data_IF_851047101777
#
_entry.id   IF_851047101777
#
_cell.length_a   1.000
_cell.length_b   1.000
_cell.length_c   1.000
_cell.angle_alpha   90.00
_cell.angle_beta   90.00
_cell.angle_gamma   90.00
#
_symmetry.space_group_name_H-M   'P 1'
#
loop_
_entity.id
_entity.type
_entity.pdbx_description
1 polymer ?
#
# COMPACT_ATOMS: atom_id res chain seq x y z
N UNK A 1 -52.55 -17.32 -34.06
CA UNK A 1 -53.69 -18.60 -33.63
C UNK A 1 -53.95 -19.34 -32.25
N UNK A 2 -54.87 -18.60 -32.07
CA UNK A 2 -55.57 -19.42 -30.75
C UNK A 2 -55.34 -20.39 -30.75
N UNK A 3 -55.74 -21.61 -30.06
CA UNK A 3 -56.61 -22.61 -29.21
C UNK A 3 -56.29 -22.80 -27.39
N UNK A 4 -57.64 -22.84 -27.05
CA UNK A 4 -58.31 -22.79 -25.94
C UNK A 4 -58.68 -24.48 -25.88
N UNK A 5 -58.62 -24.79 -24.89
CA UNK A 5 -59.99 -25.97 -24.16
C UNK A 5 -59.21 -26.48 -22.78
N UNK A 6 -59.31 -26.25 -21.52
CA UNK A 6 -60.32 -26.14 -20.62
C UNK A 6 -60.51 -27.62 -20.14
N UNK A 7 -60.55 -27.93 -19.06
CA UNK A 7 -60.93 -29.07 -18.52
C UNK A 7 -60.55 -28.40 -16.85
N UNK A 8 -61.67 -28.01 -15.79
CA UNK A 8 -61.78 -27.58 -14.68
C UNK A 8 -62.72 -28.90 -14.13
N UNK A 9 -61.96 -29.08 -12.51
CA UNK A 9 -62.97 -29.35 -11.16
C UNK A 9 -61.85 -30.15 -10.05
N UNK A 10 -61.62 -29.47 -9.02
CA UNK A 10 -61.92 -29.52 -7.98
C UNK A 10 -61.88 -30.56 -7.16
N UNK A 11 -61.16 -30.59 -6.52
CA UNK A 11 -61.12 -31.81 -4.95
C UNK A 11 -60.02 -31.10 -3.93
N UNK A 12 -60.20 -31.11 -3.03
CA UNK A 12 -58.99 -30.14 -1.98
C UNK A 12 -58.88 -31.48 -1.03
N UNK A 13 -57.42 -31.87 -0.50
CA UNK A 13 -57.21 -32.08 0.48
C UNK A 13 -55.95 -31.97 0.52
N UNK A 14 -54.86 -30.86 1.69
CA UNK A 14 -53.56 -30.64 1.68
C UNK A 14 -53.13 -31.89 2.72
N UNK A 15 -51.83 -32.96 2.57
CA UNK A 15 -50.94 -32.94 3.48
C UNK A 15 -50.20 -33.28 3.19
N UNK A 16 -48.50 -32.44 3.43
CA UNK A 16 -47.33 -32.57 3.64
C UNK A 16 -46.24 -32.21 2.63
N UNK A 17 -45.22 -31.32 2.85
CA UNK A 17 -44.44 -31.10 1.98
C UNK A 17 -42.71 -32.06 2.67
N UNK A 18 -43.10 -33.33 1.54
CA UNK A 18 -41.45 -33.94 1.29
C UNK A 18 -40.43 -32.84 1.25
N UNK A 19 -39.43 -33.56 2.24
CA UNK A 19 -37.99 -33.02 2.27
C UNK A 19 -37.56 -32.54 1.03
N UNK A 20 -36.43 -31.71 0.29
CA UNK A 20 -35.51 -31.37 -0.63
C UNK A 20 -34.31 -32.05 0.14
N UNK A 21 -33.55 -33.54 -0.38
CA UNK A 21 -32.15 -33.50 -0.48
C UNK A 21 -31.31 -32.21 -0.96
N UNK A 22 -30.23 -32.09 0.00
CA UNK A 22 -29.39 -32.06 -0.80
C UNK A 22 -29.07 -30.50 -1.68
N UNK A 23 -28.57 -29.44 -1.11
CA UNK A 23 -27.83 -28.69 -1.78
C UNK A 23 -26.47 -28.98 -1.21
N UNK A 24 -25.64 -29.50 -2.24
CA UNK A 24 -23.85 -29.57 -1.86
C UNK A 24 -23.34 -27.67 -1.58
N UNK A 25 -22.05 -28.09 -0.80
CA UNK A 25 -21.70 -27.45 0.06
C UNK A 25 -20.79 -26.77 -1.11
N UNK A 26 -21.01 -25.30 -1.19
CA UNK A 26 -20.34 -24.79 -1.65
C UNK A 26 -19.35 -24.19 0.09
N UNK A 27 -18.24 -25.07 -0.21
CA UNK A 27 -17.52 -24.73 1.19
C UNK A 27 -16.37 -23.27 0.87
N UNK A 28 -17.10 -22.46 0.87
CA UNK A 28 -16.59 -20.86 1.12
C UNK A 28 -17.02 -19.64 2.31
N UNK A 29 -16.80 -19.25 2.60
CA UNK A 29 -16.78 -18.20 3.40
C UNK A 29 -18.46 -17.60 2.79
N UNK A 30 -19.26 -17.65 4.20
CA UNK A 30 -20.48 -17.21 3.63
C UNK A 30 -20.15 -15.42 3.73
N UNK A 31 -20.94 -14.89 2.92
CA UNK A 31 -21.30 -13.44 2.82
C UNK A 31 -22.24 -13.20 3.62
N UNK A 32 -21.83 -11.97 4.69
CA UNK A 32 -22.34 -11.34 5.84
C UNK A 32 -22.61 -9.86 5.38
N UNK A 33 -24.01 -9.49 6.18
CA UNK A 33 -24.64 -8.25 6.34
C UNK A 33 -23.87 -7.02 6.79
N UNK A 34 -24.44 -5.88 6.88
CA UNK A 34 -23.62 -4.54 7.26
C UNK A 34 -23.55 -4.67 8.61
N UNK A 35 -24.65 -5.18 9.71
CA UNK A 35 -25.00 -5.14 10.86
C UNK A 35 -24.15 -6.39 11.58
N UNK A 36 -23.32 -7.13 11.18
CA UNK A 36 -23.12 -8.82 11.61
C UNK A 36 -22.00 -8.46 12.42
N UNK A 37 -21.84 -8.60 13.56
CA UNK A 37 -20.58 -9.15 14.64
C UNK A 37 -19.58 -10.28 14.05
N UNK A 38 -18.42 -10.13 14.30
CA UNK A 38 -17.77 -10.97 14.20
C UNK A 38 -16.68 -11.22 15.21
N UNK A 39 -15.87 -12.41 14.83
CA UNK A 39 -15.31 -12.65 16.41
C UNK A 39 -13.55 -13.12 15.88
N UNK A 40 -13.16 -12.27 16.28
CA UNK A 40 -11.49 -11.47 16.23
C UNK A 40 -10.56 -12.37 17.06
N UNK A 41 -9.83 -13.67 16.52
CA UNK A 41 -9.06 -13.70 17.76
C UNK A 41 -7.50 -13.82 16.94
N UNK A 42 -6.62 -12.95 18.21
CA UNK A 42 -5.38 -13.16 17.89
C UNK A 42 -4.74 -14.10 18.49
N UNK A 43 -3.34 -14.26 18.33
CA UNK A 43 -3.14 -15.35 18.65
C UNK A 43 -2.86 -15.75 20.00
N UNK A 44 -2.99 -16.72 20.91
CA UNK A 44 -3.21 -16.56 22.39
C UNK A 44 -4.16 -15.61 23.07
N UNK A 45 -4.72 -14.56 22.56
CA UNK A 45 -5.87 -13.85 23.16
C UNK A 45 -7.42 -14.34 23.04
N UNK A 46 -8.08 -13.89 24.32
CA UNK A 46 -9.49 -14.23 23.94
C UNK A 46 -10.05 -13.33 22.69
N UNK A 47 -11.22 -14.79 22.01
CA UNK A 47 -11.70 -13.55 21.01
C UNK A 47 -12.62 -12.00 21.18
N UNK A 48 -12.14 -10.99 20.59
CA UNK A 48 -12.67 -10.31 20.56
C UNK A 48 -13.62 -9.85 19.50
N UNK A 49 -15.09 -9.28 20.01
CA UNK A 49 -16.28 -9.46 19.14
C UNK A 49 -16.47 -7.72 18.72
N UNK A 50 -16.10 -8.24 17.14
CA UNK A 50 -16.13 -6.74 16.67
C UNK A 50 -16.96 -6.35 15.42
N UNK A 51 -17.38 -5.50 14.57
CA UNK A 51 -18.13 -5.15 13.51
C UNK A 51 -17.00 -5.21 12.01
N UNK A 52 -17.38 -5.37 11.24
CA UNK A 52 -16.52 -5.19 9.66
C UNK A 52 -15.70 -4.24 9.75
N UNK A 53 -15.84 -3.23 10.32
CA UNK A 53 -15.47 -1.80 10.00
C UNK A 53 -13.95 -1.27 10.59
N UNK A 54 -14.23 -1.50 12.17
CA UNK A 54 -13.03 -1.93 13.25
C UNK A 54 -12.24 -3.08 13.24
N UNK A 55 -12.83 -3.96 12.19
CA UNK A 55 -11.85 -5.30 11.59
C UNK A 55 -10.67 -4.37 10.69
N UNK A 56 -11.42 -3.67 9.30
CA UNK A 56 -10.91 -3.38 8.63
C UNK A 56 -9.69 -2.20 9.23
N UNK A 57 -10.50 -1.33 10.03
CA UNK A 57 -9.57 -0.24 10.94
C UNK A 57 -8.48 -1.26 11.76
N UNK A 58 -8.78 -1.92 12.85
CA UNK A 58 -7.69 -2.85 13.07
C UNK A 58 -6.14 -3.16 12.18
N UNK A 59 -6.50 -3.80 11.29
CA UNK A 59 -5.82 -4.20 9.88
C UNK A 59 -4.81 -3.14 9.31
N UNK A 60 -5.68 -1.94 9.27
CA UNK A 60 -4.77 -1.17 8.68
C UNK A 60 -4.13 -0.15 9.67
N UNK A 61 -4.56 -0.11 10.97
CA UNK A 61 -3.87 0.51 12.13
C UNK A 61 -3.05 -1.00 12.64
N UNK A 62 -2.66 -2.10 12.20
CA UNK A 62 -1.48 -3.02 11.95
C UNK A 62 -1.55 -3.46 13.45
N UNK A 63 -2.77 -3.94 14.11
CA UNK A 63 -3.39 -4.10 15.70
C UNK A 63 -3.63 -5.73 15.56
N UNK A 64 -3.49 -6.21 14.32
CA UNK A 64 -4.21 -7.42 13.92
C UNK A 64 -2.29 -8.20 13.51
N UNK A 65 -2.62 -9.52 14.16
CA UNK A 65 -1.66 -10.56 14.07
C UNK A 65 -1.61 -10.73 12.26
N UNK A 66 -0.71 -11.50 11.62
CA UNK A 66 -0.60 -11.77 10.46
C UNK A 66 -0.95 -13.04 10.44
N UNK A 67 -1.73 -14.20 11.72
CA UNK A 67 -1.31 -15.09 11.93
C UNK A 67 -3.03 -15.09 12.48
N UNK A 68 -3.70 -13.74 12.40
CA UNK A 68 -4.97 -14.39 13.31
C UNK A 68 -6.14 -14.48 12.28
N UNK A 69 -7.46 -15.31 13.39
CA UNK A 69 -8.26 -15.43 12.77
C UNK A 69 -9.33 -15.04 13.03
N UNK A 70 -10.44 -14.88 12.62
CA UNK A 70 -11.59 -14.57 12.52
C UNK A 70 -13.11 -15.29 11.98
N UNK A 71 -14.06 -15.12 12.34
CA UNK A 71 -15.17 -16.33 11.94
C UNK A 71 -16.50 -15.02 12.06
N UNK A 72 -17.45 -15.09 11.35
CA UNK A 72 -18.95 -14.90 11.96
C UNK A 72 -18.75 -15.26 13.35
N UNK A 73 -19.84 -14.09 14.45
CA UNK A 73 -20.03 -14.55 15.70
C UNK A 73 -20.97 -15.62 15.31
N UNK A 74 -20.70 -16.43 16.23
CA UNK A 74 -21.78 -18.38 16.45
C UNK A 74 -21.13 -18.77 15.44
N UNK A 75 -20.44 -19.21 14.81
CA UNK A 75 -20.02 -19.92 13.95
C UNK A 75 -19.03 -20.76 13.78
N UNK A 76 -18.69 -21.64 13.34
CA UNK A 76 -17.89 -23.17 13.88
C UNK A 76 -16.87 -23.04 13.57
N UNK A 77 -16.27 -22.57 12.51
CA UNK A 77 -15.01 -22.44 11.43
C UNK A 77 -14.58 -20.98 11.24
N UNK A 78 -13.15 -21.60 12.21
CA UNK A 78 -11.88 -19.99 12.02
C UNK A 78 -11.13 -20.15 10.71
N UNK A 79 -10.92 -19.18 10.62
CA UNK A 79 -10.55 -18.52 9.13
C UNK A 79 -9.55 -16.98 9.15
N UNK A 80 -8.28 -17.44 8.52
CA UNK A 80 -7.37 -15.85 7.66
C UNK A 80 -8.59 -15.14 7.62
N UNK A 81 -8.47 -13.46 7.84
CA UNK A 81 -9.06 -12.28 7.36
C UNK A 81 -8.98 -12.64 5.53
N UNK A 82 -8.08 -12.44 5.13
CA UNK A 82 -7.85 -12.69 3.84
C UNK A 82 -8.82 -13.91 2.66
N UNK A 83 -9.50 -14.31 3.61
CA UNK A 83 -10.58 -15.16 2.91
C UNK A 83 -11.91 -14.79 2.81
N UNK A 84 -12.12 -13.56 3.23
CA UNK A 84 -13.26 -12.57 2.96
C UNK A 84 -13.11 -11.82 1.88
N UNK A 85 -13.66 -10.96 1.19
CA UNK A 85 -13.22 -10.23 -0.20
C UNK A 85 -13.27 -8.88 0.12
N UNK A 86 -14.39 -8.56 1.00
CA UNK A 86 -14.87 -7.50 1.95
C UNK A 86 -13.72 -6.93 3.05
N UNK A 87 -12.77 -7.85 3.44
CA UNK A 87 -11.30 -7.87 4.43
C UNK A 87 -9.84 -7.73 3.78
N UNK A 88 -10.16 -9.03 2.74
CA UNK A 88 -8.92 -9.14 2.30
C UNK A 88 -7.99 -8.02 1.25
N UNK A 89 -9.28 -6.59 1.37
CA UNK A 89 -7.83 -5.45 0.70
C UNK A 89 -7.32 -4.35 1.94
N UNK A 90 -7.70 -5.31 2.88
CA UNK A 90 -6.83 -4.09 4.36
C UNK A 90 -5.90 -5.18 4.28
N UNK A 91 -5.76 -6.30 4.40
CA UNK A 91 -5.19 -7.26 5.35
C UNK A 91 -3.09 -6.94 4.52
N UNK A 92 -2.59 -7.43 5.57
CA UNK A 92 -1.05 -7.81 4.90
C UNK A 92 -0.92 -8.98 4.39
N UNK A 93 -0.59 -8.99 3.25
CA UNK A 93 -0.38 -11.04 3.02
C UNK A 93 1.48 -11.14 3.34
N UNK A 94 1.67 -12.28 3.59
CA UNK A 94 3.36 -12.36 3.36
C UNK A 94 3.13 -14.31 3.44
N UNK A 95 3.69 -14.37 2.35
CA UNK A 95 3.46 -15.88 1.75
C UNK A 95 4.38 -16.92 2.28
N UNK A 96 6.23 -16.14 2.58
CA UNK A 96 7.04 -17.14 3.48
C UNK A 96 6.83 -17.10 4.94
N UNK A 97 6.32 -16.24 5.74
CA UNK A 97 6.06 -16.47 7.08
C UNK A 97 5.43 -17.23 7.14
N UNK A 98 4.19 -17.89 6.78
CA UNK A 98 3.18 -18.75 7.15
C UNK A 98 3.42 -20.49 6.78
N UNK A 99 3.98 -20.42 5.46
CA UNK A 99 4.79 -21.24 4.72
C UNK A 99 6.11 -21.92 5.87
N UNK A 100 6.64 -20.87 6.74
CA UNK A 100 7.72 -21.70 7.58
C UNK A 100 9.16 -21.42 6.46
N UNK A 101 9.09 -21.42 6.02
CA UNK A 101 10.08 -20.88 4.45
C UNK A 101 10.92 -19.51 4.69
N UNK A 102 12.09 -19.34 5.46
CA UNK A 102 13.10 -17.70 5.58
C UNK A 102 13.79 -17.71 4.45
N UNK A 103 13.28 -16.52 3.60
CA UNK A 103 14.15 -16.25 2.42
C UNK A 103 15.05 -15.23 2.83
N UNK A 104 16.33 -14.98 2.18
CA UNK A 104 17.10 -14.02 2.98
C UNK A 104 16.67 -12.28 2.46
N UNK A 105 15.79 -12.56 1.45
CA UNK A 105 15.17 -11.18 0.86
C UNK A 105 13.99 -11.82 0.55
N UNK A 106 12.98 -10.91 0.27
CA UNK A 106 11.75 -10.96 -0.54
C UNK A 106 11.55 -9.86 -0.95
N UNK A 107 10.56 -9.87 -2.10
CA UNK A 107 10.35 -9.27 -3.03
C UNK A 107 8.91 -8.82 -2.88
N UNK A 108 8.17 -7.81 -2.73
CA UNK A 108 6.77 -7.60 -2.50
C UNK A 108 6.32 -6.10 -2.74
N UNK A 109 4.89 -5.79 -2.34
CA UNK A 109 4.36 -4.72 -3.32
C UNK A 109 3.75 -3.85 -2.16
N UNK A 110 3.72 -2.61 -1.81
CA UNK A 110 3.68 -1.90 -1.20
C UNK A 110 2.40 -0.65 -1.60
N UNK A 111 1.50 -0.79 -1.15
CA UNK A 111 0.20 0.77 -1.46
C UNK A 111 0.30 1.28 -0.38
N UNK A 112 0.74 2.74 -0.60
CA UNK A 112 0.48 3.78 0.66
C UNK A 112 -0.27 4.47 0.09
N UNK A 113 -1.90 5.17 1.33
CA UNK A 113 -2.25 6.06 0.80
C UNK A 113 -2.82 6.78 2.08
N UNK A 114 -3.37 8.26 1.91
CA UNK A 114 -3.92 8.80 3.33
C UNK A 114 -5.56 8.67 3.14
N UNK A 115 -5.92 7.95 2.00
CA UNK A 115 -7.41 7.74 1.78
C UNK A 115 -7.69 6.25 2.53
N UNK A 116 -8.72 5.80 3.25
CA UNK A 116 -8.51 4.48 3.60
C UNK A 116 -9.80 3.79 2.23
N UNK A 117 -11.06 4.46 1.67
CA UNK A 117 -11.22 3.88 0.85
C UNK A 117 -10.65 3.95 -0.82
N UNK A 118 -9.71 4.60 -1.09
CA UNK A 118 -8.37 4.41 -2.11
C UNK A 118 -7.26 3.59 -1.78
N UNK A 119 -6.89 3.36 -0.40
CA UNK A 119 -5.96 2.30 -0.32
C UNK A 119 -6.83 0.97 -0.01
N UNK A 120 -7.87 1.01 0.22
CA UNK A 120 -8.91 -0.52 -0.16
C UNK A 120 -9.00 -0.83 -1.76
N UNK A 121 -9.65 0.40 -2.25
CA UNK A 121 -9.73 -0.04 -4.09
C UNK A 121 -8.50 -0.29 -4.54
N UNK A 122 -7.42 0.56 -4.45
CA UNK A 122 -5.88 -0.03 -5.23
C UNK A 122 -5.54 -1.48 -4.67
N UNK A 123 -5.68 -1.73 -3.35
CA UNK A 123 -5.53 -3.07 -2.95
C UNK A 123 -5.96 -4.17 -3.55
N UNK A 124 -7.24 -3.77 -3.63
CA UNK A 124 -8.50 -4.94 -4.25
C UNK A 124 -7.64 -5.07 -5.69
N UNK A 125 -7.66 -3.79 -6.81
CA UNK A 125 -7.65 -4.15 -7.82
C UNK A 125 -5.84 -4.41 -8.39
N UNK A 126 -5.04 -4.09 -7.77
CA UNK A 126 -3.33 -4.86 -7.43
C UNK A 126 -3.38 -6.44 -7.10
N UNK A 127 -4.32 -6.59 -5.96
CA UNK A 127 -4.20 -8.05 -5.55
C UNK A 127 -4.80 -9.28 -6.68
N UNK A 128 -5.56 -8.54 -7.46
CA UNK A 128 -6.40 -9.11 -8.09
C UNK A 128 -6.13 -9.11 -9.79
N UNK A 129 -5.39 -8.22 -9.74
CA UNK A 129 -4.91 -8.04 -11.06
C UNK A 129 -4.23 -9.01 -12.08
N UNK A 130 -3.91 -9.07 -13.41
CA UNK A 130 -3.33 -10.08 -14.33
C UNK A 130 -1.91 -9.86 -14.02
N UNK A 131 -1.13 -9.67 -13.35
CA UNK A 131 0.18 -9.52 -13.59
C UNK A 131 1.34 -10.62 -13.14
N UNK A 132 1.99 -10.45 -14.16
CA UNK A 132 2.97 -11.31 -14.59
C UNK A 132 4.16 -12.25 -13.28
N UNK A 133 4.07 -10.95 -12.25
CA UNK A 133 4.94 -11.22 -11.11
C UNK A 133 3.77 -11.42 -9.92
N UNK A 134 4.02 -12.24 -9.10
CA UNK A 134 3.24 -12.17 -8.17
C UNK A 134 4.37 -12.09 -7.18
N UNK A 135 3.46 -11.60 -5.86
CA UNK A 135 4.85 -10.51 -4.78
C UNK A 135 4.67 -11.61 -3.74
N UNK A 136 5.75 -11.86 -2.94
CA UNK A 136 5.53 -12.82 -2.29
C UNK A 136 5.33 -12.03 -0.99
N UNK A 137 4.99 -11.01 -0.74
CA UNK A 137 4.63 -9.83 0.16
C UNK A 137 4.04 -8.65 -0.27
N UNK A 138 2.78 -8.39 0.15
CA UNK A 138 1.88 -7.46 0.27
C UNK A 138 1.18 -6.80 1.46
N UNK A 139 1.27 -5.28 1.41
CA UNK A 139 1.23 -4.17 2.55
C UNK A 139 0.25 -3.20 2.01
N UNK A 140 -0.74 -3.29 2.42
CA UNK A 140 -1.24 -1.53 2.16
C UNK A 140 -0.89 -0.80 3.76
N UNK A 141 -0.44 0.56 3.60
CA UNK A 141 -0.75 1.45 4.26
C UNK A 141 -0.89 2.40 4.44
N UNK A 142 -2.16 2.73 5.61
CA UNK A 142 -2.13 4.01 6.10
C UNK A 142 -2.07 5.11 6.03
N UNK A 143 -1.37 6.25 5.59
CA UNK A 143 -0.29 7.19 6.08
C UNK A 143 -1.45 8.22 6.62
N UNK A 144 -1.20 8.77 7.56
CA UNK A 144 -1.94 9.34 8.14
C UNK A 144 -1.61 10.83 7.76
N UNK A 145 -0.50 11.11 7.35
CA UNK A 145 0.19 12.51 6.52
C UNK A 145 -0.31 12.30 5.35
N UNK A 146 -1.56 13.96 5.01
CA UNK A 146 -2.19 13.80 3.97
C UNK A 146 -0.99 13.98 2.68
N UNK A 147 -1.49 13.20 1.96
CA UNK A 147 -1.13 13.53 -0.21
C UNK A 147 -0.44 12.53 -0.77
N UNK A 148 0.08 11.43 -0.42
CA UNK A 148 0.24 10.06 -1.07
C UNK A 148 -0.13 8.86 -1.37
N UNK A 149 -0.61 8.91 -2.60
CA UNK A 149 -1.29 7.89 -2.79
C UNK A 149 0.04 6.91 -3.80
N UNK A 150 0.68 5.96 -3.20
CA UNK A 150 2.01 5.13 -4.31
C UNK A 150 1.83 3.88 -3.95
N UNK A 151 2.47 3.39 -5.33
CA UNK A 151 1.83 1.70 -5.23
C UNK A 151 3.76 1.61 -6.21
N UNK A 152 4.47 0.76 -4.93
CA UNK A 152 5.70 0.32 -5.35
C UNK A 152 5.78 -0.80 -4.84
N UNK A 153 7.29 -1.36 -5.57
CA UNK A 153 7.91 -2.56 -5.34
C UNK A 153 9.18 -2.15 -4.42
N UNK A 154 9.19 -3.56 -3.53
CA UNK A 154 9.98 -3.01 -2.68
C UNK A 154 10.50 -4.30 -2.44
N UNK A 155 11.96 -4.67 -1.50
CA UNK A 155 12.21 -5.86 -0.89
C UNK A 155 12.37 -5.90 0.54
N UNK A 156 12.27 -6.34 1.24
CA UNK A 156 12.00 -6.95 2.53
C UNK A 156 13.42 -8.01 3.00
N UNK A 157 14.27 -7.73 3.65
CA UNK A 157 15.48 -8.33 3.85
C UNK A 157 15.61 -9.06 5.44
N UNK A 158 16.27 -10.02 5.56
CA UNK A 158 16.08 -11.04 6.50
C UNK A 158 17.50 -10.18 7.55
N UNK A 159 17.43 -9.29 8.44
CA UNK A 159 18.34 -9.11 9.21
C UNK A 159 18.28 -9.66 10.18
N UNK A 160 17.47 -10.15 10.93
CA UNK A 160 17.74 -10.88 12.19
C UNK A 160 16.77 -12.18 11.89
N UNK A 161 17.05 -13.07 12.89
CA UNK A 161 15.72 -14.25 12.59
C UNK A 161 14.75 -13.97 12.42
N UNK A 162 14.04 -14.73 11.34
CA UNK A 162 12.45 -14.70 10.98
C UNK A 162 12.50 -12.77 10.89
N UNK A 163 12.97 -11.75 11.35
CA UNK A 163 12.52 -10.52 11.01
C UNK A 163 13.53 -9.73 9.98
N UNK A 164 12.18 -9.25 9.55
CA UNK A 164 12.74 -8.44 8.11
C UNK A 164 12.38 -6.87 8.18
N UNK A 165 13.37 -6.53 7.59
CA UNK A 165 13.34 -4.66 7.47
C UNK A 165 13.62 -4.67 5.91
N UNK A 166 12.89 -3.42 5.53
CA UNK A 166 12.56 -2.71 4.33
C UNK A 166 12.20 -1.11 3.87
N UNK A 167 12.82 -0.75 3.52
CA UNK A 167 12.55 0.69 3.04
C UNK A 167 11.67 1.16 1.85
N UNK A 168 10.70 2.10 1.83
CA UNK A 168 10.48 2.52 0.63
C UNK A 168 10.67 4.13 0.69
N UNK A 169 10.78 4.79 -0.28
CA UNK A 169 11.00 6.12 -0.36
C UNK A 169 10.14 6.91 -1.13
N UNK A 170 9.57 7.90 -0.97
CA UNK A 170 8.37 8.51 -1.72
C UNK A 170 8.26 8.62 -2.94
N UNK A 171 10.15 9.45 -3.10
CA UNK A 171 10.30 9.72 -4.60
C UNK A 171 12.31 9.17 -4.30
N UNK A 172 12.80 9.01 -5.19
CA UNK A 172 13.78 8.93 -5.31
C UNK A 172 14.67 9.87 -6.27
N UNK A 173 13.93 10.61 -6.21
CA UNK A 173 14.22 12.33 -6.62
C UNK A 173 14.01 12.98 -5.98
N UNK A 174 14.65 13.81 -5.56
CA UNK A 174 14.18 15.06 -4.32
C UNK A 174 15.02 16.27 -4.75
N UNK A 175 14.27 17.64 -4.63
CA UNK A 175 14.90 18.93 -5.20
C UNK A 175 15.88 19.49 -3.50
N UNK A 176 16.89 19.63 -3.46
CA UNK A 176 17.66 20.54 -2.74
C UNK A 176 16.78 21.22 -1.33
N UNK A 177 17.06 20.58 -0.39
CA UNK A 177 16.43 20.95 0.42
C UNK A 177 15.34 20.90 0.98
N UNK A 178 14.25 20.04 -0.02
CA UNK A 178 12.47 19.59 0.30
C UNK A 178 13.22 18.38 1.64
N UNK A 179 11.94 18.54 2.67
CA UNK A 179 12.35 16.89 2.94
C UNK A 179 11.94 15.55 2.39
N UNK A 180 12.73 14.83 2.50
CA UNK A 180 12.32 12.96 1.89
C UNK A 180 11.41 12.26 2.82
N UNK A 181 10.16 12.03 2.44
CA UNK A 181 9.44 10.94 3.38
C UNK A 181 9.95 9.93 3.09
N UNK A 182 10.44 8.86 4.31
CA UNK A 182 11.06 7.69 4.30
C UNK A 182 10.17 6.97 5.29
N UNK A 183 9.81 6.08 5.14
CA UNK A 183 9.18 4.09 5.25
C UNK A 183 9.72 3.21 5.64
N UNK A 184 10.15 3.55 6.42
CA UNK A 184 10.86 2.00 7.13
C UNK A 184 10.18 0.95 7.85
N UNK A 185 10.02 -0.39 7.00
CA UNK A 185 8.90 -1.34 7.28
C UNK A 185 9.84 -2.06 8.53
N UNK A 186 9.32 -2.57 9.28
CA UNK A 186 9.79 -4.05 10.03
C UNK A 186 8.76 -4.86 10.68
N UNK A 187 9.14 -6.21 10.38
CA UNK A 187 7.86 -7.42 9.79
C UNK A 187 8.81 -8.51 11.23
N UNK A 188 7.87 -8.83 12.16
CA UNK A 188 8.57 -10.01 12.84
C UNK A 188 7.68 -11.18 12.52
N UNK A 189 8.45 -12.28 11.94
CA UNK A 189 7.97 -13.79 11.42
C UNK A 189 7.93 -14.87 12.05
N UNK A 190 8.53 -14.45 13.77
CA UNK A 190 9.05 -15.02 14.26
C UNK A 190 7.40 -15.63 15.48
N UNK A 191 7.36 -16.79 16.02
CA UNK A 191 6.37 -17.33 17.09
C UNK A 191 6.83 -16.53 18.34
N UNK A 192 8.05 -15.30 18.15
CA UNK A 192 7.89 -14.78 19.50
C UNK A 192 8.31 -13.38 19.49
N UNK A 193 7.64 -12.27 20.45
CA UNK A 193 8.33 -11.16 20.64
C UNK A 193 9.48 -10.55 20.21
N UNK A 194 9.65 -9.44 19.45
CA UNK A 194 11.03 -9.36 19.13
C UNK A 194 10.99 -7.74 19.45
N UNK A 195 12.54 -6.98 20.00
CA UNK A 195 12.94 -6.10 19.94
C UNK A 195 13.85 -5.55 19.32
N UNK A 196 13.88 -5.14 17.78
CA UNK A 196 15.23 -4.73 17.57
C UNK A 196 15.15 -3.41 16.58
N UNK A 197 16.46 -2.56 16.59
CA UNK A 197 16.71 -1.37 16.07
C UNK A 197 18.16 -1.37 15.17
N UNK A 198 18.04 -0.55 14.58
CA UNK A 198 18.60 -0.12 13.48
C UNK A 198 19.65 0.98 13.67
N UNK A 199 20.89 1.05 12.74
CA UNK A 199 21.48 2.43 13.13
C UNK A 199 21.91 2.65 11.78
N UNK A 200 21.16 4.08 11.87
CA UNK A 200 21.63 5.08 10.51
C UNK A 200 23.30 4.94 9.87
N UNK A 201 23.18 5.06 8.44
CA UNK A 201 24.95 5.29 8.27
C UNK A 201 24.73 6.22 6.89
N UNK A 202 25.49 7.24 7.34
CA UNK A 202 25.55 8.08 5.80
C UNK A 202 24.15 9.10 5.91
N UNK A 203 23.48 9.18 7.07
CA UNK A 203 22.48 10.23 7.38
C UNK A 203 21.85 10.06 9.07
N UNK A 204 21.19 10.95 9.33
CA UNK A 204 20.98 11.55 10.26
C UNK A 204 19.35 11.36 10.26
N UNK A 205 19.01 10.86 11.27
CA UNK A 205 17.31 11.06 11.33
C UNK A 205 16.70 11.53 12.30
N UNK A 206 15.40 12.53 12.10
CA UNK A 206 15.04 13.78 12.60
C UNK A 206 14.74 13.02 13.72
N UNK A 207 14.52 14.10 15.22
CA UNK A 207 14.66 13.68 16.44
C UNK A 207 14.94 12.74 16.95
N UNK A 208 16.23 12.28 17.00
CA UNK A 208 16.72 11.04 18.48
C UNK A 208 15.95 9.36 18.18
N UNK A 209 15.15 9.38 17.32
CA UNK A 209 14.22 8.50 16.57
C UNK A 209 14.84 7.24 16.86
N UNK A 210 15.29 6.23 17.74
CA UNK A 210 15.86 5.00 17.14
C UNK A 210 14.67 4.41 16.49
N UNK A 211 15.58 4.25 14.90
CA UNK A 211 15.30 3.09 13.90
C UNK A 211 14.70 1.68 14.92
N UNK A 212 13.72 1.73 15.42
CA UNK A 212 13.36 0.66 16.02
C UNK A 212 12.12 0.11 16.34
N UNK A 213 11.41 -1.04 16.54
CA UNK A 213 10.94 -1.78 15.85
C UNK A 213 10.43 -3.09 17.21
N UNK A 214 9.60 -3.21 18.16
CA UNK A 214 9.06 -3.94 19.15
C UNK A 214 7.72 -3.79 18.80
N UNK A 215 8.11 -5.77 18.54
CA UNK A 215 6.89 -5.86 17.37
C UNK A 215 6.38 -7.69 18.18
N UNK A 216 5.01 -7.90 18.45
CA UNK A 216 4.60 -9.02 18.68
C UNK A 216 5.07 -10.13 17.99
N UNK A 217 4.78 -11.58 18.40
CA UNK A 217 4.66 -12.58 17.25
C UNK A 217 3.89 -12.54 15.95
N UNK A 218 4.11 -12.33 14.64
CA UNK A 218 3.27 -12.15 13.84
C UNK A 218 3.04 -10.62 13.66
N UNK A 219 3.47 -9.77 13.60
CA UNK A 219 3.09 -8.55 13.76
C UNK A 219 4.32 -7.62 12.46
N UNK A 220 3.55 -6.61 12.25
CA UNK A 220 4.67 -5.59 11.31
C UNK A 220 3.99 -4.50 11.71
N UNK A 221 4.97 -3.41 11.35
CA UNK A 221 4.66 -1.79 11.51
C UNK A 221 5.81 -1.14 10.58
N UNK A 222 5.45 -0.11 10.37
CA UNK A 222 5.86 1.53 9.65
C UNK A 222 6.52 2.71 10.61
N UNK A 223 7.64 2.80 10.35
CA UNK A 223 8.30 3.83 11.29
C UNK A 223 8.59 4.88 9.91
N UNK A 224 7.52 6.16 9.70
CA UNK A 224 7.30 7.16 8.87
C UNK A 224 8.35 8.40 9.60
N UNK A 225 9.22 8.62 8.82
CA UNK A 225 9.73 10.24 9.12
C UNK A 225 10.32 11.25 7.90
N UNK A 226 10.44 12.23 7.97
CA UNK A 226 10.41 13.11 7.12
C UNK A 226 11.96 13.28 6.97
N UNK A 227 12.81 13.21 6.26
CA UNK A 227 14.34 13.23 6.26
C UNK A 227 14.78 14.63 5.56
N UNK A 228 16.04 15.65 6.44
CA UNK A 228 16.07 16.50 5.43
C UNK A 228 17.03 16.27 4.59
N UNK A 229 16.94 16.40 3.17
CA UNK A 229 17.63 16.14 2.44
C UNK A 229 19.29 17.78 2.01
N UNK A 230 20.11 17.07 1.28
CA UNK A 230 21.36 18.05 1.89
C UNK A 230 21.41 18.76 0.29
N UNK A 231 21.95 20.21 0.32
CA UNK A 231 21.76 20.97 -1.11
C UNK A 231 22.60 20.62 -1.93
N UNK A 232 23.48 19.84 -1.71
CA UNK A 232 24.22 19.19 -3.14
C UNK A 232 23.63 18.20 -4.06
N UNK A 233 23.78 18.56 -5.34
CA UNK A 233 22.79 17.84 -6.16
C UNK A 233 23.68 16.36 -6.67
N UNK A 234 23.34 15.30 -5.92
CA UNK A 234 24.23 14.10 -6.48
C UNK A 234 23.39 13.14 -5.79
N UNK A 235 24.08 11.76 -6.09
CA UNK A 235 23.48 10.56 -5.79
C UNK A 235 23.69 10.19 -3.79
N UNK A 236 23.35 10.21 -3.28
CA UNK A 236 23.00 10.16 -1.95
C UNK A 236 22.25 8.87 -1.30
N UNK A 237 22.87 8.02 -0.64
CA UNK A 237 22.79 6.76 -0.28
C UNK A 237 22.26 6.64 1.51
N UNK A 238 21.15 6.31 1.99
CA UNK A 238 20.44 5.79 3.48
C UNK A 238 21.25 4.55 3.83
N UNK A 239 21.80 4.53 4.45
CA UNK A 239 22.69 3.20 5.10
C UNK A 239 21.30 2.77 6.29
N UNK A 240 21.47 0.98 6.54
CA UNK A 240 20.18 0.76 7.88
C UNK A 240 21.58 -0.16 7.89
N UNK A 241 21.94 -0.18 9.14
CA UNK A 241 22.91 -1.46 9.86
C UNK A 241 21.91 -1.78 11.16
N UNK A 242 22.26 -3.39 11.41
CA UNK A 242 22.41 -3.80 12.92
C UNK A 242 22.84 -2.77 13.98
N UNK A 243 22.42 -3.05 15.14
CA UNK A 243 23.57 -2.64 15.90
C UNK A 243 24.06 -3.79 16.73
N UNK A 244 25.43 -3.98 16.77
CA UNK A 244 26.17 -5.08 17.28
C UNK A 244 26.58 -4.80 18.70
N UNK A 245 26.16 -5.08 19.42
CA UNK A 245 27.04 -5.26 21.17
C UNK A 245 28.43 -5.97 21.41
N UNK A 246 28.83 -6.94 19.93
CA UNK A 246 29.55 -7.34 20.12
C UNK A 246 30.72 -6.78 18.62
N UNK A 247 31.48 -5.78 19.10
CA UNK A 247 32.23 -5.01 18.01
C UNK A 247 33.55 -5.48 18.27
N UNK A 248 34.44 -6.82 17.91
CA UNK A 248 35.84 -6.72 16.97
C UNK A 248 35.71 -8.24 15.91
N UNK A 249 36.19 -7.56 14.61
CA UNK A 249 37.23 -8.59 14.13
C UNK A 249 36.10 -9.17 13.18
N UNK A 250 36.02 -8.78 11.96
CA UNK A 250 36.55 -9.81 10.67
C UNK A 250 35.78 -9.08 9.43
N UNK A 251 36.88 -8.53 8.41
CA UNK A 251 36.88 -8.78 7.09
C UNK A 251 35.97 -8.53 6.16
N UNK A 252 35.98 -7.63 5.18
CA UNK A 252 34.25 -7.19 4.26
C UNK A 252 34.53 -8.72 2.76
N UNK A 253 33.28 -8.81 2.46
CA UNK A 253 33.28 -9.28 1.35
C UNK A 253 31.44 -8.91 0.94
N UNK A 254 31.67 -8.88 -0.40
CA UNK A 254 29.74 -8.54 -1.07
C UNK A 254 29.25 -7.79 -1.46
N UNK A 255 29.23 -6.61 -2.03
CA UNK A 255 28.40 -5.76 -2.47
C UNK A 255 27.51 -5.81 -4.40
N UNK A 256 26.39 -6.10 -3.84
CA UNK A 256 25.30 -6.52 -4.52
C UNK A 256 24.74 -5.07 -5.16
N UNK A 257 24.91 -4.29 -6.20
CA UNK A 257 23.90 -2.93 -6.84
C UNK A 257 22.71 -3.60 -7.34
N UNK A 258 21.75 -3.35 -6.61
CA UNK A 258 20.54 -3.48 -7.68
C UNK A 258 19.62 -2.46 -7.23
N UNK A 259 19.00 -1.72 -8.63
CA UNK A 259 18.15 -0.98 -9.33
C UNK A 259 17.08 -0.36 -8.24
N UNK A 260 16.77 -1.59 -7.03
CA UNK A 260 15.49 -1.37 -6.22
C UNK A 260 16.00 -1.19 -4.70
N UNK A 261 17.85 -0.84 -4.34
CA UNK A 261 18.16 -1.04 -2.94
C UNK A 261 19.08 -1.80 -2.69
N UNK A 262 20.48 -1.33 -2.36
CA UNK A 262 21.53 -2.43 -2.03
C UNK A 262 21.99 -3.13 -0.95
N UNK A 263 21.58 -4.01 -0.96
CA UNK A 263 22.21 -5.40 0.46
C UNK A 263 23.60 -5.22 0.39
N UNK A 264 23.94 -4.67 1.90
CA UNK A 264 25.23 -4.69 2.34
C UNK A 264 25.68 -5.59 3.25
N UNK A 265 26.35 -6.41 2.52
CA UNK A 265 26.92 -7.48 4.13
C UNK A 265 28.52 -6.56 4.29
N UNK A 266 28.76 -5.81 5.67
CA UNK A 266 29.75 -5.65 6.29
C UNK A 266 30.08 -6.43 7.47
N UNK A 267 31.17 -6.42 8.18
CA UNK A 267 32.20 -7.43 8.87
C UNK A 267 31.21 -6.70 10.24
N UNK A 268 30.61 -7.84 10.82
CA UNK A 268 30.05 -7.54 12.18
C UNK A 268 28.30 -7.11 12.43
N UNK A 269 27.87 -6.67 10.94
CA UNK A 269 26.91 -5.92 10.94
C UNK A 269 25.86 -6.62 9.78
N UNK A 270 24.81 -6.62 9.73
CA UNK A 270 24.27 -7.19 8.67
C UNK A 270 23.12 -6.01 8.42
N UNK A 271 22.83 -5.51 7.32
CA UNK A 271 22.07 -3.99 6.97
C UNK A 271 21.97 -3.52 5.64
N UNK A 272 21.19 -3.21 5.06
CA UNK A 272 20.29 -2.88 3.61
C UNK A 272 21.21 -1.16 3.68
N UNK A 273 20.98 -1.02 2.10
CA UNK A 273 20.77 0.64 1.75
C UNK A 273 19.85 0.64 0.50
N UNK A 274 19.18 2.24 0.96
CA UNK A 274 18.51 2.74 -0.57
C UNK A 274 19.13 4.01 -0.86
N UNK A 275 18.84 4.24 -2.38
CA UNK A 275 19.99 5.76 -2.93
C UNK A 275 18.63 6.54 -2.91
N UNK A 276 19.30 7.61 -3.37
CA UNK A 276 18.33 8.15 -3.92
C UNK A 276 18.73 10.11 -4.58
N UNK A 277 18.66 10.65 -5.28
CA UNK A 277 18.95 11.55 -5.93
C UNK A 277 18.79 12.79 -5.67
N UNK A 278 19.41 13.93 -5.15
CA UNK A 278 19.05 15.43 -5.20
C UNK A 278 19.44 15.89 -6.54
N UNK A 279 18.46 16.92 -6.72
CA UNK A 279 18.45 17.21 -8.36
C UNK A 279 19.36 18.01 -8.65
N UNK A 280 19.98 18.73 -9.58
CA UNK A 280 20.52 19.54 -10.56
C UNK A 280 19.73 21.15 -10.56
N UNK A 281 19.90 22.21 -10.35
CA UNK A 281 19.47 22.92 -10.26
C UNK A 281 18.56 23.49 -11.45
N UNK A 282 19.07 22.90 -12.48
CA UNK A 282 18.57 23.22 -13.60
C UNK A 282 17.78 22.04 -13.76
N UNK A 283 17.84 21.14 -13.47
CA UNK A 283 16.39 19.96 -13.27
C UNK A 283 15.46 20.47 -12.98
N UNK A 284 15.52 20.93 -11.32
CA UNK A 284 15.01 22.01 -10.36
C UNK A 284 13.81 22.94 -11.33
N UNK A 285 14.73 23.98 -11.69
CA UNK A 285 14.12 24.92 -12.68
C UNK A 285 12.85 23.91 -13.82
N UNK A 286 13.59 23.07 -14.60
CA UNK A 286 12.07 22.68 -15.63
C UNK A 286 11.32 22.33 -14.60
N UNK A 287 11.74 21.14 -13.48
CA UNK A 287 10.92 20.39 -12.99
C UNK A 287 9.36 21.47 -12.14
N UNK A 288 10.02 22.48 -11.45
CA UNK A 288 9.26 23.71 -11.47
C UNK A 288 8.02 23.95 -12.29
N UNK A 289 8.77 24.83 -13.37
CA UNK A 289 8.44 25.25 -14.34
C UNK A 289 7.00 23.93 -15.06
N UNK A 290 7.47 23.16 -15.08
CA UNK A 290 6.08 21.98 -15.17
C UNK A 290 5.42 21.59 -14.33
N UNK A 291 5.94 21.61 -13.28
CA UNK A 291 4.66 22.04 -11.90
C UNK A 291 3.54 23.04 -12.43
N UNK A 292 4.13 24.12 -12.28
CA UNK A 292 3.48 25.30 -12.22
C UNK A 292 2.51 25.19 -13.51
N UNK A 293 3.24 24.90 -14.59
CA UNK A 293 2.20 24.67 -15.89
C UNK A 293 0.95 23.91 -15.95
N UNK A 294 1.13 22.39 -15.21
CA UNK A 294 0.32 21.63 -14.94
C UNK A 294 -1.12 22.17 -14.23
N UNK A 295 -0.44 22.83 -13.08
CA UNK A 295 -1.44 23.41 -12.11
C UNK A 295 -2.30 24.13 -12.51
N UNK A 296 -1.36 25.35 -13.53
CA UNK A 296 -2.14 26.22 -14.32
C UNK A 296 -3.44 25.55 -15.12
N UNK A 297 -3.04 24.74 -16.26
CA UNK A 297 -3.42 24.45 -16.55
C UNK A 297 -4.75 23.20 -16.34
N UNK A 298 -4.44 22.75 -15.15
CA UNK A 298 -5.84 21.88 -14.71
C UNK A 298 -6.83 22.93 -13.84
N UNK A 299 -6.33 24.08 -13.66
CA UNK A 299 -7.02 25.38 -13.11
C UNK A 299 -8.16 25.98 -14.37
N UNK A 300 -7.15 26.04 -15.27
CA UNK A 300 -7.86 26.94 -16.91
C UNK A 300 -9.09 25.52 -16.85
N UNK A 301 -8.68 24.29 -17.26
CA UNK A 301 -9.92 22.97 -17.41
C UNK A 301 -11.15 23.28 -16.79
N UNK A 302 -10.80 23.16 -15.25
CA UNK A 302 -12.10 23.42 -14.21
C UNK A 302 -12.78 24.64 -15.00
N UNK A 303 -12.14 26.24 -15.23
CA UNK A 303 -12.70 26.59 -15.43
C UNK A 303 -13.12 27.14 -16.96
N UNK A 304 -12.91 26.52 -17.71
CA UNK A 304 -13.35 26.47 -19.19
C UNK A 304 -14.23 25.55 -19.02
N UNK A 305 -14.35 24.19 -18.93
CA UNK A 305 -15.62 23.28 -18.70
C UNK A 305 -16.77 24.25 -17.40
N UNK A 306 -16.66 25.11 -16.59
CA UNK A 306 -17.61 25.39 -15.59
C UNK A 306 -17.76 24.20 -15.06
N UNK A 307 -16.92 23.27 -14.21
CA UNK A 307 -16.43 22.12 -13.35
C UNK A 307 -16.34 22.89 -12.10
N UNK A 308 -17.34 22.28 -11.03
CA UNK A 308 -16.77 23.02 -9.35
C UNK A 308 -16.28 21.34 -8.78
N UNK A 309 -15.72 20.48 -9.47
CA UNK A 309 -15.97 19.20 -8.82
C UNK A 309 -15.28 17.98 -9.94
N UNK A 310 -14.92 17.00 -9.75
CA UNK A 310 -14.93 15.61 -10.14
C UNK A 310 -15.98 14.80 -9.90
N UNK A 311 -16.22 13.85 -10.57
CA UNK A 311 -17.21 13.11 -10.53
C UNK A 311 -17.09 11.85 -10.99
N UNK A 312 -17.00 10.75 -9.51
CA UNK A 312 -16.61 9.55 -9.40
C UNK A 312 -17.66 8.63 -10.43
N UNK A 313 -17.42 7.39 -10.30
CA UNK A 313 -18.32 6.23 -10.94
C UNK A 313 -19.19 6.42 -9.93
N UNK A 314 -19.32 6.19 -9.19
CA UNK A 314 -20.74 6.43 -8.18
C UNK A 314 -21.08 7.35 -7.51
N UNK A 315 -21.03 8.66 -8.41
CA UNK A 315 -21.43 9.90 -8.13
C UNK A 315 -20.48 10.55 -7.11
N UNK A 316 -19.96 9.99 -6.17
CA UNK A 316 -18.90 10.87 -5.69
C UNK A 316 -18.46 11.85 -6.48
N UNK A 317 -19.01 13.54 -5.49
CA UNK A 317 -18.10 14.52 -5.56
C UNK A 317 -16.88 14.96 -4.72
N UNK A 318 -15.69 15.23 -6.00
CA UNK A 318 -14.62 15.49 -5.17
C UNK A 318 -13.93 17.23 -5.72
N UNK A 319 -14.52 18.01 -4.50
CA UNK A 319 -14.52 19.65 -5.11
C UNK A 319 -13.24 19.97 -5.81
N UNK A 320 -13.72 20.98 -6.69
CA UNK A 320 -11.70 21.75 -7.56
C UNK A 320 -10.80 21.93 -6.46
N UNK A 321 -11.49 22.69 -5.42
CA UNK A 321 -10.05 23.02 -4.44
C UNK A 321 -9.37 22.06 -4.14
N UNK A 322 -9.90 20.70 -3.38
CA UNK A 322 -9.43 19.59 -3.20
C UNK A 322 -8.61 18.79 -3.80
N UNK A 323 -9.29 18.67 -5.60
CA UNK A 323 -8.48 18.19 -6.57
C UNK A 323 -7.02 19.05 -6.61
N UNK A 324 -7.14 20.38 -6.59
CA UNK A 324 -6.03 21.01 -7.25
C UNK A 324 -5.12 21.09 -6.22
N UNK A 325 -5.42 20.80 -4.95
CA UNK A 325 -4.32 20.48 -3.31
C UNK A 325 -3.55 19.48 -3.72
N UNK A 326 -4.75 18.31 -4.21
CA UNK A 326 -3.92 16.91 -4.29
C UNK A 326 -2.92 16.70 -5.47
N UNK A 327 -3.67 17.04 -6.82
CA UNK A 327 -2.26 17.83 -8.22
C UNK A 327 -1.74 18.13 -7.52
N UNK A 328 -1.09 19.53 -6.66
CA UNK A 328 -0.22 20.63 -6.41
C UNK A 328 0.78 19.04 -5.70
N UNK A 329 0.03 18.35 -4.52
CA UNK A 329 0.96 17.33 -3.38
C UNK A 329 1.31 16.07 -4.48
N UNK A 330 0.64 15.77 -5.39
CA UNK A 330 1.22 14.60 -6.22
C UNK A 330 2.16 15.01 -7.08
N UNK A 331 2.36 16.61 -8.25
CA UNK A 331 3.66 16.98 -8.52
C UNK A 331 4.78 17.26 -7.86
N UNK A 332 4.36 17.98 -6.99
CA UNK A 332 5.74 18.54 -5.67
C UNK A 332 6.26 17.16 -4.80
N UNK A 333 5.59 16.43 -4.13
CA UNK A 333 6.52 15.01 -3.09
C UNK A 333 7.22 13.72 -4.48
N UNK A 334 6.71 14.38 -5.28
CA UNK A 334 6.89 12.92 -6.59
C UNK A 334 7.23 13.96 -7.67
N UNK A 335 8.83 14.27 -7.55
CA UNK A 335 9.79 14.99 -8.71
C UNK A 335 9.84 13.66 -9.71
N UNK A 336 9.81 12.37 -9.33
CA UNK A 336 10.74 11.34 -9.96
C UNK A 336 9.53 10.84 -11.02
N UNK A 337 8.22 11.31 -10.61
CA UNK A 337 7.19 11.45 -11.76
C UNK A 337 7.31 12.28 -12.96
N UNK A 338 7.70 13.11 -12.23
CA UNK A 338 7.67 14.37 -13.70
C UNK A 338 8.90 13.99 -14.42
N UNK A 339 9.98 14.28 -13.95
CA UNK A 339 11.71 13.67 -14.44
C UNK A 339 11.43 12.20 -15.55
N UNK A 340 10.44 11.36 -15.06
CA UNK A 340 10.25 10.25 -15.81
C UNK A 340 9.14 10.35 -16.54
N UNK A 341 8.28 11.46 -16.57
CA UNK A 341 7.40 11.48 -17.68
C UNK A 341 7.89 12.48 -19.05
N UNK A 342 8.48 13.32 -18.16
CA UNK A 342 9.96 14.18 -19.17
C UNK A 342 10.92 13.39 -20.37
N UNK A 343 11.22 12.09 -19.69
CA UNK A 343 12.00 11.18 -20.48
C UNK A 343 11.16 10.26 -21.12
N UNK A 344 10.36 9.86 -20.69
CA UNK A 344 9.32 8.81 -21.65
C UNK A 344 8.74 9.60 -22.53
N UNK A 345 8.76 10.87 -22.72
CA UNK A 345 7.74 11.41 -23.66
C UNK A 345 8.19 12.74 -24.17
N UNK A 346 8.09 12.50 -26.00
CA UNK A 346 8.96 12.59 -26.92
C UNK A 346 8.26 14.32 -27.32
N UNK A 347 7.15 14.22 -27.09
CA UNK A 347 6.46 15.79 -27.20
C UNK A 347 5.98 16.42 -25.83
N UNK A 348 6.83 17.62 -26.06
CA UNK A 348 6.50 18.29 -24.59
C UNK A 348 5.34 18.90 -24.24
N UNK A 349 4.36 19.11 -25.49
CA UNK A 349 2.97 19.18 -25.23
C UNK A 349 2.35 18.02 -24.61
N UNK A 350 2.81 16.57 -24.67
CA UNK A 350 2.08 15.63 -24.14
C UNK A 350 2.26 15.44 -22.67
N UNK A 351 3.35 16.03 -22.08
CA UNK A 351 4.07 15.98 -20.55
C UNK A 351 2.88 16.62 -19.76
N UNK A 352 2.32 17.57 -19.93
CA UNK A 352 1.05 18.03 -18.89
C UNK A 352 0.04 16.68 -19.10
N UNK A 353 -0.82 16.59 -20.01
CA UNK A 353 -1.84 15.50 -19.94
C UNK A 353 -1.32 14.27 -19.77
N UNK A 354 -0.32 14.17 -19.54
CA UNK A 354 0.59 12.36 -19.12
C UNK A 354 0.48 12.83 -17.34
N UNK A 355 0.66 13.78 -17.05
CA UNK A 355 1.30 13.86 -15.71
C UNK A 355 -0.69 13.99 -15.05
N UNK A 356 -1.49 14.60 -15.34
CA UNK A 356 -2.63 14.55 -15.30
C UNK A 356 -3.49 13.20 -15.39
N UNK A 357 -2.85 12.47 -16.51
CA UNK A 357 -3.64 11.32 -16.35
C UNK A 357 -3.38 10.19 -15.22
N UNK A 358 -1.68 9.96 -15.25
CA UNK A 358 -1.47 9.43 -13.94
C UNK A 358 -1.94 9.74 -12.25
N UNK A 359 -1.86 10.94 -12.44
CA UNK A 359 -2.74 11.52 -11.15
C UNK A 359 -4.48 11.46 -11.04
N UNK A 360 -5.12 10.86 -12.33
CA UNK A 360 -6.33 10.44 -12.09
C UNK A 360 -6.67 8.98 -11.83
N UNK A 361 -5.49 8.78 -12.78
CA UNK A 361 -5.48 6.76 -12.61
C UNK A 361 -5.04 6.33 -11.03
N UNK A 362 -4.07 7.02 -10.53
CA UNK A 362 -3.31 6.55 -9.42
C UNK A 362 -4.56 7.33 -7.57
N UNK A 363 -5.07 8.81 -7.80
CA UNK A 363 -6.01 8.88 -6.62
C UNK A 363 -7.45 8.86 -7.09
N UNK A 364 -7.64 8.44 -8.19
CA UNK A 364 -9.46 8.36 -8.20
C UNK A 364 -9.59 7.46 -9.13
N UNK A 365 -10.82 6.55 -8.61
CA UNK A 365 -11.25 5.35 -9.32
C UNK A 365 -11.42 5.61 -10.80
N UNK A 366 -11.42 3.96 -11.32
CA UNK A 366 -11.82 4.16 -12.72
C UNK A 366 -13.03 4.62 -13.42
N UNK A 367 -13.10 5.47 -13.88
CA UNK A 367 -13.90 5.90 -14.89
C UNK A 367 -14.84 7.03 -14.14
N UNK A 368 -13.52 7.71 -13.18
CA UNK A 368 -13.47 9.10 -12.81
C UNK A 368 -14.22 10.01 -14.09
N UNK A 369 -14.77 10.58 -14.00
CA UNK A 369 -14.98 11.71 -15.06
C UNK A 369 -14.28 13.39 -14.87
N UNK A 370 -13.59 13.63 -15.61
CA UNK A 370 -13.25 14.81 -16.00
C UNK A 370 -13.38 15.05 -17.36
N UNK A 371 -13.71 16.49 -17.89
CA UNK A 371 -13.49 16.75 -18.71
C UNK A 371 -11.94 16.39 -19.61
N UNK A 372 -11.96 16.38 -20.81
CA UNK A 372 -10.51 15.78 -21.52
C UNK A 372 -9.45 16.70 -20.88
N UNK A 373 -8.24 15.96 -20.82
CA UNK A 373 -6.88 17.06 -20.46
C UNK A 373 -6.53 17.95 -21.71
N UNK A 374 -6.30 19.06 -20.72
CA UNK A 374 -6.31 20.47 -21.64
C UNK A 374 -4.84 20.11 -22.84
N UNK A 375 -5.22 20.25 -23.88
CA UNK A 375 -4.00 20.18 -25.08
C UNK A 375 -2.91 20.80 -25.26
#
# INVERSE_FOLDING_TARGET
MISLAHGRLVGGREAEPTQPMGARAASGPQRLGPGERWELSNEGGAPAILTREQIVEALLNRSVSMNARIRPQGSGQWYVPEAFPELEPACASVSFARSGVSPKQASGMVVISSSVPRLLDLSKKLRHGSGARKPEFFLPILNKDPGVTMVTWTQLFAVWDRFYVGCVLESHYVKPGQPLNVFLIGMNCSDKPQARALAPSGFRPPDSRDLAFTLSPFQWDVNHFPLGTPADAQQHTLGFRTISTAGKVATAAAVGILTLGTFVYAPGHKGFSVSYKVLEPKSVQSIVSVEQSALRALTEAFQDHQAEALVGPGGERFPKDRVLEWFRYYLGANPETIVHTLNAEKDRSKVVPSLFNQFLGTEFPDGTWFPPAPS
#
